data_IF_442020717658
#
_entry.id   IF_442020717658
#
_cell.length_a   1.000
_cell.length_b   1.000
_cell.length_c   1.000
_cell.angle_alpha   90.00
_cell.angle_beta   90.00
_cell.angle_gamma   90.00
#
_symmetry.space_group_name_H-M   'P 1'
#
loop_
_entity.id
_entity.type
_entity.pdbx_description
1 polymer ?
#
# COMPACT_ATOMS: atom_id res chain seq x y z
N UNK A 1 -14.61 9.42 -10.79
CA UNK A 1 -13.04 10.15 -9.83
C UNK A 1 -13.02 11.30 -9.44
N UNK A 2 -11.92 11.44 -8.44
CA UNK A 2 -11.51 12.88 -7.84
C UNK A 2 -10.99 13.73 -8.85
N UNK A 3 -10.67 13.16 -10.50
CA UNK A 3 -10.25 14.25 -11.18
C UNK A 3 -11.62 15.09 -12.00
N UNK A 4 -12.51 14.22 -12.01
CA UNK A 4 -13.81 14.81 -12.54
C UNK A 4 -14.45 16.07 -12.06
N UNK A 5 -14.49 15.88 -10.64
CA UNK A 5 -14.83 16.54 -9.90
C UNK A 5 -14.27 18.08 -10.12
N UNK A 6 -12.96 18.02 -10.42
CA UNK A 6 -11.66 18.94 -10.64
C UNK A 6 -11.83 19.97 -11.99
N UNK A 7 -12.81 19.01 -12.66
CA UNK A 7 -13.43 19.45 -14.29
C UNK A 7 -11.86 18.36 -14.82
N UNK A 8 -11.15 17.47 -14.65
CA UNK A 8 -9.91 16.82 -15.37
C UNK A 8 -10.55 15.69 -15.69
N UNK A 9 -10.90 15.62 -17.03
CA UNK A 9 -11.02 13.90 -17.58
C UNK A 9 -9.96 13.15 -18.01
N UNK A 10 -9.45 11.80 -17.05
CA UNK A 10 -8.92 11.29 -17.70
C UNK A 10 -8.75 10.64 -18.89
N UNK A 11 -8.00 10.74 -19.67
CA UNK A 11 -8.20 10.44 -21.60
C UNK A 11 -7.59 8.88 -21.14
N UNK A 12 -6.51 8.47 -20.23
CA UNK A 12 -5.84 7.27 -20.11
C UNK A 12 -6.01 6.78 -18.63
N UNK A 13 -6.09 5.55 -18.65
CA UNK A 13 -6.00 4.75 -17.13
C UNK A 13 -4.91 3.67 -17.56
N UNK A 14 -4.14 3.17 -17.18
CA UNK A 14 -3.28 1.93 -17.38
C UNK A 14 -4.18 0.92 -16.53
N UNK A 15 -4.03 -0.16 -17.38
CA UNK A 15 -4.33 -1.90 -17.28
C UNK A 15 -4.44 -2.42 -15.58
N UNK A 16 -3.04 -1.64 -15.19
CA UNK A 16 -3.07 -2.09 -13.79
C UNK A 16 -2.90 -1.06 -12.61
N UNK A 17 -3.33 -0.43 -11.93
CA UNK A 17 -2.94 0.71 -11.40
C UNK A 17 -1.47 0.82 -10.87
N UNK A 18 -0.56 0.77 -11.05
CA UNK A 18 1.13 0.35 -10.81
C UNK A 18 1.75 1.83 -11.29
N UNK A 19 2.59 1.99 -10.96
CA UNK A 19 4.15 3.24 -11.32
C UNK A 19 4.49 2.44 -12.35
N UNK A 20 4.63 1.16 -12.51
CA UNK A 20 5.36 0.52 -13.49
C UNK A 20 4.88 0.30 -14.63
N UNK A 21 3.29 0.04 -14.67
CA UNK A 21 2.69 -0.15 -15.78
C UNK A 21 2.22 1.10 -16.12
N UNK A 22 2.23 1.94 -15.39
CA UNK A 22 1.39 3.32 -15.68
C UNK A 22 2.79 3.86 -16.78
N UNK A 23 3.67 4.05 -15.84
CA UNK A 23 5.27 4.01 -16.92
C UNK A 23 5.23 3.34 -18.43
N UNK A 24 4.78 2.43 -18.57
CA UNK A 24 4.87 1.50 -19.63
C UNK A 24 3.68 1.79 -20.49
N UNK A 25 2.47 1.93 -20.51
CA UNK A 25 1.82 1.81 -21.05
C UNK A 25 1.37 3.36 -21.31
N UNK A 26 1.50 4.56 -21.04
CA UNK A 26 1.40 5.82 -21.02
C UNK A 26 1.47 6.46 -22.55
N UNK A 27 0.34 6.42 -23.41
CA UNK A 27 1.01 6.46 -25.38
C UNK A 27 2.15 7.78 -25.10
N UNK A 28 3.09 7.19 -26.07
CA UNK A 28 3.55 8.51 -26.50
C UNK A 28 2.94 9.21 -27.67
N UNK A 29 2.84 10.65 -27.67
CA UNK A 29 2.06 11.36 -28.39
C UNK A 29 2.92 11.05 -29.95
N UNK A 30 2.43 11.43 -31.11
CA UNK A 30 2.53 10.64 -32.53
C UNK A 30 3.62 11.47 -33.02
N UNK A 31 3.62 12.86 -32.54
CA UNK A 31 3.94 14.02 -33.10
C UNK A 31 5.70 14.15 -32.49
N UNK A 32 6.42 14.52 -33.40
CA UNK A 32 8.04 14.01 -33.28
C UNK A 32 8.09 15.85 -32.19
N UNK A 33 8.97 15.79 -31.07
CA UNK A 33 8.77 16.64 -30.14
C UNK A 33 9.26 16.17 -28.80
N UNK A 34 9.36 17.10 -27.86
CA UNK A 34 9.82 16.23 -26.38
C UNK A 34 8.73 16.82 -25.70
N UNK A 35 8.38 16.21 -24.65
CA UNK A 35 7.06 15.29 -24.26
C UNK A 35 7.32 15.72 -22.56
N UNK A 36 6.60 16.73 -21.74
CA UNK A 36 6.64 17.13 -20.76
C UNK A 36 5.61 16.80 -19.77
N UNK A 37 6.01 15.68 -18.98
CA UNK A 37 5.06 14.80 -17.87
C UNK A 37 5.23 16.11 -16.56
N UNK A 38 3.94 16.82 -16.38
CA UNK A 38 4.04 17.10 -14.67
C UNK A 38 3.56 15.91 -13.76
N UNK A 39 4.11 15.60 -13.27
CA UNK A 39 4.00 14.30 -12.17
C UNK A 39 4.10 14.71 -10.39
N UNK A 40 2.47 15.02 -9.82
CA UNK A 40 2.53 15.39 -8.73
C UNK A 40 2.87 14.11 -8.16
N UNK A 41 3.58 13.92 -6.49
CA UNK A 41 3.66 12.59 -6.04
C UNK A 41 3.93 12.95 -4.54
N UNK A 42 4.08 11.80 -3.63
CA UNK A 42 4.95 12.12 -2.50
C UNK A 42 5.95 12.23 -2.92
N UNK A 43 6.52 13.61 -1.29
CA UNK A 43 8.11 13.26 -1.32
C UNK A 43 8.42 11.58 -1.06
N UNK A 44 8.13 11.05 -0.78
CA UNK A 44 8.25 9.42 -0.54
C UNK A 44 7.99 8.38 -1.10
N UNK A 45 7.49 9.29 -2.38
CA UNK A 45 6.92 7.97 -3.72
C UNK A 45 8.50 7.51 -4.54
N UNK A 46 8.57 6.52 -4.67
CA UNK A 46 9.58 5.77 -5.69
C UNK A 46 9.61 6.66 -6.89
N UNK A 47 10.70 6.35 -7.83
CA UNK A 47 11.03 6.85 -8.92
C UNK A 47 10.54 5.89 -9.57
N UNK A 48 10.03 4.98 -9.58
CA UNK A 48 10.15 3.97 -10.51
C UNK A 48 9.21 4.56 -11.52
N UNK A 49 7.94 5.58 -11.73
CA UNK A 49 7.12 6.32 -12.63
C UNK A 49 8.10 7.46 -13.21
N UNK A 50 8.99 8.18 -12.54
CA UNK A 50 9.49 8.65 -13.01
C UNK A 50 11.03 8.42 -14.13
N UNK A 51 11.91 7.65 -13.60
CA UNK A 51 12.20 6.65 -14.20
C UNK A 51 11.55 5.90 -15.07
N UNK A 52 10.79 5.30 -15.55
CA UNK A 52 9.96 4.38 -16.38
C UNK A 52 9.01 5.34 -17.82
N UNK A 53 9.14 6.87 -17.24
CA UNK A 53 8.42 7.72 -18.10
C UNK A 53 9.66 8.27 -18.96
N UNK A 54 11.07 8.95 -18.51
CA UNK A 54 12.03 9.51 -18.80
C UNK A 54 13.02 8.58 -19.63
N UNK A 55 13.43 7.01 -19.58
CA UNK A 55 13.14 6.28 -20.51
C UNK A 55 12.57 5.68 -21.58
N UNK A 56 11.68 6.56 -21.79
CA UNK A 56 10.67 6.38 -23.42
C UNK A 56 10.72 7.38 -23.49
N UNK A 57 11.41 8.38 -23.30
CA UNK A 57 11.67 9.85 -23.85
C UNK A 57 10.73 11.19 -23.33
N UNK A 58 10.05 11.13 -22.06
CA UNK A 58 9.42 12.14 -21.92
C UNK A 58 10.50 12.84 -20.86
N UNK A 59 10.15 14.34 -20.87
CA UNK A 59 10.57 14.92 -19.84
C UNK A 59 10.11 14.99 -18.18
N UNK A 60 9.71 14.33 -17.51
CA UNK A 60 9.12 14.13 -16.12
C UNK A 60 9.90 15.85 -15.24
N UNK A 61 8.42 16.56 -14.86
CA UNK A 61 8.77 17.17 -13.83
C UNK A 61 8.09 16.62 -13.03
N UNK A 62 8.09 16.46 -11.46
CA UNK A 62 8.18 15.86 -10.45
C UNK A 62 7.76 17.25 -9.68
N UNK A 63 6.65 16.93 -9.06
CA UNK A 63 6.39 18.09 -7.88
C UNK A 63 6.27 17.14 -6.30
N UNK A 64 6.48 17.43 -5.82
CA UNK A 64 6.95 16.58 -4.48
C UNK A 64 5.08 17.40 -3.55
N UNK A 65 4.05 17.28 -3.30
CA UNK A 65 2.74 17.69 -3.12
C UNK A 65 2.46 17.47 -1.79
N UNK A 66 2.96 16.49 -1.35
CA UNK A 66 3.05 16.20 0.22
C UNK A 66 4.01 15.10 0.93
N UNK A 67 3.97 14.88 2.19
CA UNK A 67 4.71 13.93 2.89
C UNK A 67 3.96 12.93 3.95
N UNK A 68 4.55 11.70 3.72
CA UNK A 68 3.60 10.77 4.70
C UNK A 68 4.53 11.08 5.97
N UNK A 69 3.83 11.74 6.78
CA UNK A 69 4.56 11.72 8.45
C UNK A 69 3.81 10.83 9.29
N UNK A 70 5.02 10.03 10.34
CA UNK A 70 4.33 9.16 11.15
C UNK A 70 2.72 10.32 12.12
N UNK A 71 2.20 9.43 12.20
CA UNK A 71 1.18 9.74 13.04
C UNK A 71 1.56 9.80 14.46
N UNK A 72 1.58 10.97 15.31
CA UNK A 72 1.24 10.80 16.85
C UNK A 72 0.36 10.58 17.42
N UNK A 73 0.79 9.26 18.23
CA UNK A 73 0.03 8.55 19.56
C UNK A 73 -0.22 9.33 20.73
N UNK A 74 -1.15 9.18 21.50
CA UNK A 74 -1.22 9.54 22.67
C UNK A 74 -1.71 8.22 23.31
N UNK A 75 -1.35 8.68 24.71
CA UNK A 75 -1.56 7.02 25.67
C UNK A 75 -2.58 6.40 25.49
N UNK A 76 -3.64 6.94 24.94
CA UNK A 76 -5.36 6.41 24.54
C UNK A 76 -5.10 5.37 23.27
N UNK A 77 -4.57 6.07 22.54
CA UNK A 77 -3.95 5.76 21.16
C UNK A 77 -3.64 4.42 21.13
N UNK A 78 -2.23 4.49 21.96
CA UNK A 78 -1.39 3.30 22.24
C UNK A 78 -2.15 2.63 22.78
N UNK A 79 -2.81 2.49 23.91
CA UNK A 79 -3.33 1.38 24.66
C UNK A 79 -4.25 0.64 24.03
N UNK A 80 -5.40 1.31 22.79
CA UNK A 80 -6.71 0.87 22.18
C UNK A 80 -5.38 0.15 20.96
N UNK A 81 -4.04 0.56 20.34
CA UNK A 81 -3.33 -0.15 19.77
C UNK A 81 -2.74 -1.76 20.23
N UNK A 82 -2.62 -1.63 21.30
CA UNK A 82 -2.02 -2.85 21.80
C UNK A 82 -3.34 -3.51 21.94
N UNK A 83 -4.52 -3.23 22.74
CA UNK A 83 -5.25 -4.42 22.26
C UNK A 83 -6.55 -4.73 21.08
N UNK A 84 -5.32 -4.29 20.13
CA UNK A 84 -5.80 -5.05 18.74
C UNK A 84 -5.55 -6.16 18.31
N UNK A 85 -6.57 -7.24 17.90
CA UNK A 85 -6.21 -8.64 17.46
C UNK A 85 -5.63 -9.03 16.10
N UNK A 86 -6.11 -7.72 15.32
CA UNK A 86 -6.03 -7.74 13.72
C UNK A 86 -5.75 -6.44 13.47
N UNK A 87 -4.18 -6.21 12.53
CA UNK A 87 -4.03 -4.44 12.23
C UNK A 87 -4.19 -5.46 10.74
N UNK A 88 -4.92 -3.85 9.90
CA UNK A 88 -4.72 -3.83 8.62
C UNK A 88 -3.98 -2.87 7.98
N UNK A 89 -3.51 -2.85 7.11
CA UNK A 89 -2.07 -1.88 6.44
C UNK A 89 -2.09 -1.68 4.69
N UNK A 90 -3.30 -0.43 4.84
CA UNK A 90 -2.87 0.28 3.20
C UNK A 90 -1.36 0.60 2.69
N UNK A 91 -0.51 0.57 2.96
CA UNK A 91 0.56 1.52 2.79
C UNK A 91 1.92 0.45 3.79
N UNK A 92 3.02 0.81 3.36
CA UNK A 92 4.34 0.03 3.51
C UNK A 92 4.97 0.79 4.84
N UNK A 93 4.74 2.07 5.05
CA UNK A 93 4.91 3.01 6.00
C UNK A 93 3.99 3.07 7.23
N UNK A 94 2.96 2.56 6.75
CA UNK A 94 1.79 2.44 7.59
C UNK A 94 2.51 1.00 8.22
N UNK A 95 3.19 -0.05 8.31
CA UNK A 95 3.79 -1.52 8.73
C UNK A 95 4.69 -1.16 9.71
N UNK A 96 6.07 0.07 8.95
CA UNK A 96 6.98 0.29 9.57
C UNK A 96 6.70 0.82 11.02
N UNK A 97 5.83 2.14 11.24
CA UNK A 97 5.21 2.96 12.36
C UNK A 97 4.88 1.80 12.88
N UNK A 98 3.70 1.03 12.98
CA UNK A 98 3.50 0.09 13.69
C UNK A 98 4.60 -0.52 14.33
N UNK A 99 5.26 -1.28 13.49
CA UNK A 99 5.75 -2.11 14.03
C UNK A 99 7.17 -2.34 14.77
N UNK A 100 7.35 -0.36 14.77
CA UNK A 100 8.25 0.33 15.46
C UNK A 100 7.57 0.88 16.94
N UNK A 101 6.55 0.48 17.15
CA UNK A 101 5.93 0.77 18.48
C UNK A 101 5.17 -0.74 19.47
N UNK A 102 4.83 -1.57 18.45
CA UNK A 102 4.28 -2.64 19.29
C UNK A 102 4.64 -3.47 18.46
N UNK A 103 5.51 -3.49 17.86
CA UNK A 103 6.20 -5.19 16.99
C UNK A 103 5.67 -5.86 16.31
N UNK A 104 6.13 -6.94 15.99
CA UNK A 104 5.25 -8.01 14.82
C UNK A 104 4.09 -9.16 15.11
N UNK A 105 4.06 -9.40 16.19
CA UNK A 105 3.64 -10.16 16.77
C UNK A 105 1.70 -10.24 16.45
N UNK A 106 1.65 -9.09 16.06
CA UNK A 106 0.01 -8.61 16.00
C UNK A 106 -0.83 -9.26 14.46
N UNK A 107 -1.49 -10.26 14.05
CA UNK A 107 -1.70 -10.42 12.60
C UNK A 107 -2.22 -9.73 11.51
N UNK A 108 -1.80 -9.47 10.84
CA UNK A 108 -2.08 -8.94 9.51
C UNK A 108 -2.56 -9.02 8.20
N UNK A 109 -3.60 -7.96 7.96
CA UNK A 109 -4.22 -7.76 6.45
C UNK A 109 -4.27 -6.45 5.86
N UNK A 110 -3.30 -7.09 4.67
CA UNK A 110 -2.85 -5.89 3.99
C UNK A 110 -3.63 -5.71 2.72
N UNK A 111 -3.96 -4.36 2.18
CA UNK A 111 -4.68 -3.81 1.12
C UNK A 111 -4.27 -4.49 -0.23
N UNK A 112 -2.58 -4.98 -0.14
CA UNK A 112 -2.17 -5.51 -1.65
C UNK A 112 -0.55 -6.03 -1.48
N UNK A 113 0.06 -6.99 -2.20
CA UNK A 113 1.20 -7.41 -2.66
C UNK A 113 2.25 -6.47 -1.60
N UNK A 114 2.50 -5.13 -2.19
CA UNK A 114 3.00 -3.97 -1.87
C UNK A 114 3.90 -3.81 -0.29
N UNK A 115 2.38 -3.82 0.25
CA UNK A 115 2.11 -3.75 2.03
C UNK A 115 2.63 -4.98 2.23
N UNK A 116 2.46 -5.73 2.23
CA UNK A 116 2.52 -7.75 2.17
C UNK A 116 3.38 -8.06 2.25
N UNK A 117 4.43 -7.38 1.31
CA UNK A 117 5.89 -7.73 1.28
C UNK A 117 6.81 -6.53 1.72
N UNK A 118 6.31 -5.59 2.32
CA UNK A 118 6.77 -5.04 3.40
C UNK A 118 6.71 -5.67 4.91
N UNK A 119 5.37 -5.84 5.40
CA UNK A 119 5.51 -6.50 6.61
C UNK A 119 6.03 -7.80 6.96
N UNK A 120 5.87 -8.61 6.09
CA UNK A 120 7.06 -10.05 5.85
C UNK A 120 8.40 -10.12 6.17
N UNK A 121 8.86 -8.81 5.40
CA UNK A 121 10.37 -8.45 5.38
C UNK A 121 10.91 -7.88 6.57
N UNK A 122 9.75 -7.61 7.14
CA UNK A 122 10.01 -6.96 9.06
C UNK A 122 9.74 -7.90 9.97
N UNK A 123 9.12 -9.13 9.31
CA UNK A 123 9.07 -10.40 10.49
C UNK A 123 7.92 -10.82 10.96
N UNK A 124 6.81 -9.55 10.39
CA UNK A 124 5.23 -10.49 10.70
C UNK A 124 5.21 -11.70 10.23
N UNK A 125 4.69 -12.80 11.16
CA UNK A 125 4.30 -13.89 10.91
C UNK A 125 2.85 -14.22 10.26
N UNK A 126 1.84 -13.57 10.59
CA UNK A 126 0.47 -13.74 9.75
C UNK A 126 0.16 -12.89 8.66
N UNK A 127 0.64 -13.05 7.80
CA UNK A 127 0.20 -11.45 6.69
C UNK A 127 -0.75 -12.47 5.64
N UNK A 128 -1.62 -11.43 5.51
CA UNK A 128 -2.99 -11.74 4.31
C UNK A 128 -2.85 -10.55 3.53
N UNK A 129 -2.96 -10.98 2.10
CA UNK A 129 -3.65 -9.95 1.27
C UNK A 129 -4.64 -10.62 0.04
N UNK A 130 -5.06 -9.54 -0.60
CA UNK A 130 -6.00 -10.32 -2.00
C UNK A 130 -5.06 -10.13 -3.28
N UNK A 131 -5.11 -10.93 -4.42
CA UNK A 131 -4.86 -11.34 -4.92
C UNK A 131 -5.30 -10.15 -6.34
N UNK A 132 -6.14 -9.27 -5.90
CA UNK A 132 -7.18 -8.53 -6.63
C UNK A 132 -7.18 -7.26 -5.76
N UNK A 133 -6.53 -6.16 -5.83
CA UNK A 133 -6.78 -5.44 -4.96
C UNK A 133 -8.37 -4.44 -5.03
N UNK A 134 -8.44 -4.07 -3.71
CA UNK A 134 -10.14 -3.09 -4.05
C UNK A 134 -10.58 -3.28 -2.52
N UNK A 135 -11.55 -3.22 -2.21
CA UNK A 135 -12.31 -2.70 -0.85
C UNK A 135 -12.58 -4.45 -0.56
N UNK A 136 -13.25 -5.29 -1.42
CA UNK A 136 -14.05 -6.08 -1.49
C UNK A 136 -12.95 -7.56 -1.41
N UNK A 137 -11.70 -7.22 -1.95
CA UNK A 137 -10.34 -8.29 -1.37
C UNK A 137 -9.98 -7.82 -0.44
N UNK A 138 -10.08 -6.81 -0.14
CA UNK A 138 -9.32 -6.39 0.89
C UNK A 138 -9.50 -6.89 2.87
N UNK A 139 -11.51 -6.92 2.43
CA UNK A 139 -11.80 -7.36 3.70
C UNK A 139 -11.76 -9.04 3.59
N UNK A 140 -11.97 -9.87 2.74
CA UNK A 140 -11.34 -11.31 2.83
C UNK A 140 -10.35 -11.80 3.06
N UNK A 141 -9.07 -10.96 3.04
CA UNK A 141 -7.94 -11.27 3.54
C UNK A 141 -8.43 -10.75 5.12
N UNK A 142 -8.89 -9.68 5.65
CA UNK A 142 -9.27 -10.05 7.26
C UNK A 142 -10.06 -11.07 7.27
N UNK A 143 -10.84 -11.13 6.77
CA UNK A 143 -11.64 -12.67 7.22
C UNK A 143 -10.52 -14.00 7.31
N UNK A 144 -9.48 -14.11 6.44
CA UNK A 144 -9.01 -15.39 6.82
C UNK A 144 -7.87 -15.06 7.84
N UNK A 145 -7.25 -13.87 8.04
CA UNK A 145 -7.17 -13.28 9.59
C UNK A 145 -7.74 -14.26 10.46
N UNK A 146 -8.86 -13.54 10.48
CA UNK A 146 -9.71 -14.04 11.77
C UNK A 146 -10.35 -15.66 12.09
N UNK A 147 -10.37 -16.45 10.63
CA UNK A 147 -10.22 -18.05 10.42
C UNK A 147 -8.90 -18.43 10.94
N UNK A 148 -7.30 -18.13 10.83
CA UNK A 148 -6.30 -18.46 10.95
C UNK A 148 -5.72 -18.24 12.64
N UNK A 149 -6.92 -16.93 12.63
CA UNK A 149 -6.24 -17.03 14.36
C UNK A 149 -6.99 -17.31 15.03
N UNK A 150 -8.35 -17.93 14.53
CA UNK A 150 -9.27 -18.79 15.72
C UNK A 150 -8.64 -20.52 15.85
N UNK A 151 -8.53 -21.09 14.97
CA UNK A 151 -8.05 -22.07 14.66
C UNK A 151 -6.35 -22.07 15.50
N UNK A 152 -5.27 -21.08 15.63
CA UNK A 152 -4.23 -21.35 16.25
C UNK A 152 -4.44 -21.14 18.11
N UNK A 153 -6.07 -20.72 18.24
CA UNK A 153 -6.11 -20.61 19.44
C UNK A 153 -6.58 -21.97 20.13
N UNK A 154 -7.39 -22.74 19.48
CA UNK A 154 -7.92 -23.72 19.58
C UNK A 154 -6.75 -25.22 19.53
N UNK A 155 -5.73 -25.08 18.99
CA UNK A 155 -4.83 -26.09 19.42
C UNK A 155 -3.84 -25.45 20.46
N UNK A 156 -4.06 -24.50 21.20
CA UNK A 156 -3.14 -24.31 22.75
C UNK A 156 -3.88 -24.27 23.89
N UNK A 157 -5.27 -25.30 23.69
CA UNK A 157 -6.07 -25.59 24.49
C UNK A 157 -5.81 -27.59 24.63
N UNK A 158 -5.30 -28.04 23.86
CA UNK A 158 -5.11 -29.66 23.49
C UNK A 158 -3.80 -29.84 24.11
N UNK A 159 -2.90 -29.85 25.25
CA UNK A 159 -2.24 -30.13 26.14
C UNK A 159 -1.93 -29.65 27.35
N UNK A 160 -3.04 -30.43 27.88
CA UNK A 160 -2.45 -31.33 29.47
C UNK A 160 -3.26 -32.53 29.72
N UNK A 161 -2.38 -33.48 29.72
CA UNK A 161 -2.91 -34.66 30.52
C UNK A 161 -1.65 -35.14 31.19
#
# INVERSE_FOLDING_TARGET
>A
SILKKGGIVPVFEPTKATAATLALELPLPSEDGVWTVLYPASAKAANTLEDGLCSRGFVVRRLNTYDTVPATWDTATLTSAQSTDIVTFASPSAVKVWSSRLGTLTPVACIGETSASAAKRIGFDLVRYPDLPGMDGWVNAILEVIESSSSSSLCKHNFKA
#
